data_IF_923921711096
#
_entry.id   IF_923921711096
#
_cell.length_a   1.000
_cell.length_b   1.000
_cell.length_c   1.000
_cell.angle_alpha   90.00
_cell.angle_beta   90.00
_cell.angle_gamma   90.00
#
_symmetry.space_group_name_H-M   'P 1'
#
loop_
_entity.id
_entity.type
_entity.pdbx_description
1 polymer ?
#
# COMPACT_ATOMS: atom_id res chain seq x y z
N UNK A 1 10.39 5.32 8.37
CA UNK A 1 12.01 5.23 7.93
C UNK A 1 12.49 4.06 8.32
N UNK A 2 12.67 3.63 6.92
CA UNK A 2 13.36 2.04 7.01
C UNK A 2 14.58 1.79 8.21
N UNK A 3 14.45 0.99 9.24
CA UNK A 3 15.53 0.97 10.11
C UNK A 3 17.15 0.33 9.43
N UNK A 4 18.08 0.40 10.40
CA UNK A 4 19.33 -0.15 9.96
C UNK A 4 18.73 -1.69 9.22
N UNK A 5 17.98 -2.13 10.33
CA UNK A 5 17.89 -3.54 10.30
C UNK A 5 17.17 -3.42 9.37
N UNK A 6 16.17 -3.51 8.52
CA UNK A 6 15.33 -3.37 7.07
C UNK A 6 16.32 -2.96 6.07
N UNK A 7 17.41 -2.23 6.08
CA UNK A 7 18.52 -1.91 5.33
C UNK A 7 19.44 -2.41 5.18
N UNK A 8 19.78 -4.02 5.73
CA UNK A 8 21.13 -5.16 5.70
C UNK A 8 21.03 -5.57 4.74
N UNK A 9 20.00 -5.85 3.76
CA UNK A 9 19.82 -6.63 2.76
C UNK A 9 20.46 -5.89 1.53
N UNK A 10 20.39 -4.80 1.39
CA UNK A 10 21.11 -3.67 0.35
C UNK A 10 21.93 -3.78 0.42
N UNK A 11 22.99 -4.14 1.47
CA UNK A 11 24.58 -4.62 1.23
C UNK A 11 25.11 -2.76 0.88
N UNK A 12 26.18 -2.96 0.34
CA UNK A 12 26.86 -1.62 0.25
C UNK A 12 25.99 -0.39 -0.51
N UNK A 13 25.08 -0.62 -1.27
CA UNK A 13 23.85 -0.09 -1.55
C UNK A 13 23.07 0.90 -0.89
N UNK A 14 23.15 0.69 0.08
CA UNK A 14 22.24 1.29 1.13
C UNK A 14 22.42 2.43 1.66
N UNK A 15 23.73 2.73 1.46
CA UNK A 15 24.02 4.24 1.77
C UNK A 15 23.49 5.03 0.89
N UNK A 16 23.33 4.84 -0.33
CA UNK A 16 22.80 5.34 -1.71
C UNK A 16 21.31 5.74 -1.74
N UNK A 17 20.81 4.62 -0.84
CA UNK A 17 19.34 4.38 -1.03
C UNK A 17 18.28 5.00 0.24
N UNK A 18 19.28 5.50 1.04
CA UNK A 18 18.92 6.70 2.17
C UNK A 18 19.54 8.19 2.53
N UNK A 19 18.58 8.82 2.57
CA UNK A 19 18.74 10.31 2.54
C UNK A 19 19.71 10.41 3.67
N UNK A 20 21.00 11.79 3.48
CA UNK A 20 22.44 11.35 4.12
C UNK A 20 21.68 11.50 6.17
N UNK A 21 22.60 10.73 6.39
CA UNK A 21 22.56 11.02 7.99
C UNK A 21 22.01 12.12 9.03
N UNK A 22 22.63 12.95 7.89
CA UNK A 22 22.39 14.68 8.86
C UNK A 22 21.37 14.86 8.57
N UNK A 23 20.10 14.35 7.44
CA UNK A 23 18.45 14.95 6.85
C UNK A 23 17.99 14.15 7.75
N UNK A 24 18.45 12.87 7.90
CA UNK A 24 17.84 11.59 9.30
C UNK A 24 17.75 12.09 10.84
N UNK A 25 18.72 12.83 10.91
CA UNK A 25 18.89 13.48 12.36
C UNK A 25 17.88 14.65 12.55
N UNK A 26 18.00 15.62 11.18
CA UNK A 26 17.14 16.77 11.44
C UNK A 26 15.77 16.21 11.25
N UNK A 27 15.20 15.22 10.69
CA UNK A 27 14.04 14.87 10.40
C UNK A 27 13.68 14.44 11.60
N UNK A 28 14.51 13.62 12.24
CA UNK A 28 13.98 12.37 13.76
C UNK A 28 13.92 13.96 14.60
N UNK A 29 14.57 14.73 14.70
CA UNK A 29 14.56 16.19 16.08
C UNK A 29 13.95 17.00 15.41
N UNK A 30 13.04 17.34 14.38
CA UNK A 30 12.01 18.23 13.58
C UNK A 30 10.58 18.08 14.36
N UNK A 31 10.53 19.33 15.53
CA UNK A 31 9.52 19.13 16.28
C UNK A 31 8.13 19.11 16.24
N UNK A 32 7.48 18.34 15.56
CA UNK A 32 5.87 17.93 14.93
C UNK A 32 5.00 18.61 15.27
N UNK A 33 4.61 19.64 14.61
CA UNK A 33 3.38 20.72 15.23
C UNK A 33 2.14 20.05 14.67
N UNK A 34 1.51 19.47 15.33
CA UNK A 34 0.06 18.39 14.83
C UNK A 34 -0.93 19.64 14.61
N UNK A 35 -0.55 20.74 15.32
CA UNK A 35 -1.77 22.18 14.90
C UNK A 35 -1.66 22.56 13.61
N UNK A 36 -0.68 22.53 13.28
CA UNK A 36 0.09 23.80 11.68
C UNK A 36 0.22 22.74 10.52
N UNK A 37 0.31 21.57 10.71
CA UNK A 37 0.43 20.26 9.74
C UNK A 37 -0.74 20.49 8.83
N UNK A 38 -0.61 20.54 7.76
CA UNK A 38 -2.10 19.93 7.23
C UNK A 38 -1.49 19.36 5.25
N UNK A 39 -2.50 18.85 4.69
CA UNK A 39 -2.04 18.53 3.33
C UNK A 39 -2.94 19.37 2.31
N UNK A 40 -2.35 19.75 1.14
CA UNK A 40 -2.90 20.21 -0.36
C UNK A 40 -2.87 19.16 -1.30
N UNK A 41 -4.06 18.78 -1.96
CA UNK A 41 -4.59 18.29 -3.39
C UNK A 41 -3.53 18.95 -4.19
N UNK A 42 -2.84 18.14 -4.75
CA UNK A 42 -1.88 18.23 -6.14
C UNK A 42 -1.91 17.46 -7.45
N UNK A 43 -2.26 17.79 -8.48
CA UNK A 43 -2.80 17.30 -9.44
C UNK A 43 -1.38 16.37 -10.20
N UNK A 44 -0.20 16.22 -9.57
CA UNK A 44 0.77 15.42 -10.19
C UNK A 44 0.95 14.35 -8.93
N UNK A 45 1.00 14.89 -7.32
CA UNK A 45 1.38 14.19 -6.13
C UNK A 45 0.36 13.57 -5.68
N UNK A 46 -1.19 13.75 -6.05
CA UNK A 46 -2.48 13.80 -5.28
C UNK A 46 -2.34 14.84 -3.82
N UNK A 47 -1.57 14.53 -2.84
CA UNK A 47 -1.14 15.19 -1.86
C UNK A 47 0.10 15.93 -1.47
N UNK A 48 0.48 16.93 -0.99
CA UNK A 48 1.68 17.42 -0.70
C UNK A 48 1.65 18.17 0.71
N UNK A 49 2.57 18.06 1.39
CA UNK A 49 2.65 18.60 2.72
C UNK A 49 2.96 19.92 3.13
N UNK A 50 2.15 20.08 3.78
CA UNK A 50 1.97 21.91 4.14
C UNK A 50 2.00 22.44 5.71
N UNK A 51 2.32 23.06 5.90
CA UNK A 51 2.25 23.98 7.70
C UNK A 51 1.24 25.15 6.91
N UNK A 52 0.26 24.99 7.79
CA UNK A 52 -0.88 26.25 8.31
C UNK A 52 0.00 27.58 8.55
N UNK A 53 -0.36 28.66 7.66
CA UNK A 53 0.37 30.03 7.96
C UNK A 53 -0.81 30.36 8.40
N UNK A 54 -1.78 30.66 8.15
CA UNK A 54 -3.14 31.72 8.48
C UNK A 54 -4.41 30.96 8.11
N UNK A 55 -5.68 31.00 8.92
CA UNK A 55 -6.68 30.82 8.39
C UNK A 55 -7.91 32.00 8.65
N UNK A 56 -8.15 32.16 7.47
CA UNK A 56 -9.60 33.11 7.27
C UNK A 56 -10.59 32.81 6.47
N UNK A 57 -11.10 32.26 7.87
CA UNK A 57 -13.14 31.42 7.23
C UNK A 57 -12.41 30.02 6.53
N UNK A 58 -12.80 30.26 5.21
CA UNK A 58 -12.86 29.28 4.29
C UNK A 58 -11.46 29.04 3.81
N UNK A 59 -10.87 30.04 3.60
CA UNK A 59 -9.50 29.91 2.95
C UNK A 59 -8.25 29.77 4.37
N UNK A 60 -7.46 29.29 3.67
CA UNK A 60 -6.07 28.98 4.29
C UNK A 60 -4.79 29.03 3.99
N UNK A 61 -4.14 29.99 4.18
CA UNK A 61 -2.90 29.80 3.53
C UNK A 61 -1.57 29.37 4.14
N UNK A 62 -1.39 28.49 3.21
CA UNK A 62 -0.39 26.83 3.14
C UNK A 62 1.31 27.25 3.46
N UNK A 63 2.29 26.77 3.60
CA UNK A 63 3.97 26.55 3.10
C UNK A 63 3.81 24.83 2.83
N UNK A 64 4.09 24.94 1.44
CA UNK A 64 4.41 23.68 1.04
C UNK A 64 5.46 23.41 1.40
N UNK A 65 6.16 22.07 2.25
CA UNK A 65 7.27 21.93 2.31
C UNK A 65 8.56 21.44 1.12
N UNK A 66 9.18 21.96 0.84
CA UNK A 66 10.33 22.00 -0.33
C UNK A 66 9.96 23.16 -1.27
N UNK A 67 9.15 23.55 -1.02
CA UNK A 67 9.23 24.81 -2.16
C UNK A 67 8.63 26.37 -1.61
N UNK A 68 8.92 27.17 -2.07
CA UNK A 68 8.76 29.09 -1.85
C UNK A 68 7.16 28.62 -1.88
N UNK A 69 6.10 29.57 -0.90
CA UNK A 69 4.54 29.37 -0.66
C UNK A 69 3.79 29.84 -2.37
N UNK A 70 2.86 29.01 -1.76
CA UNK A 70 1.82 29.17 -2.95
C UNK A 70 0.50 28.97 -2.12
N UNK A 71 -0.24 30.41 -2.47
CA UNK A 71 -1.64 30.31 -1.80
C UNK A 71 -2.53 29.39 -2.77
N UNK A 72 -3.32 28.57 -1.81
CA UNK A 72 -4.28 27.13 -2.80
C UNK A 72 -5.40 28.13 -1.83
N UNK A 73 -6.50 28.20 -2.63
CA UNK A 73 -7.89 29.15 -2.36
C UNK A 73 -8.72 28.01 -2.09
N UNK A 74 -8.63 26.98 -1.72
CA UNK A 74 -9.71 26.19 -1.17
C UNK A 74 -8.99 24.97 -0.69
N UNK A 75 -9.77 24.91 0.40
CA UNK A 75 -9.95 23.39 1.26
C UNK A 75 -8.20 22.99 1.69
N UNK A 76 -7.56 23.57 2.95
CA UNK A 76 -6.84 22.34 3.63
C UNK A 76 -7.34 21.24 4.52
N UNK A 77 -7.05 20.29 4.25
CA UNK A 77 -7.59 19.31 5.93
C UNK A 77 -6.54 19.50 6.81
N UNK A 78 -6.49 20.01 7.80
CA UNK A 78 -6.16 19.64 8.67
C UNK A 78 -5.59 18.60 8.73
N UNK A 79 -4.24 17.87 9.89
CA UNK A 79 -4.22 16.56 9.93
C UNK A 79 -4.75 15.79 10.46
N UNK A 80 -5.58 15.41 10.05
CA UNK A 80 -6.57 13.76 10.44
C UNK A 80 -5.42 12.73 9.94
N UNK A 81 -4.81 12.36 11.42
CA UNK A 81 -3.74 11.52 11.08
C UNK A 81 -3.30 10.49 10.04
N UNK A 82 -2.94 10.62 9.03
CA UNK A 82 -2.19 9.40 8.76
C UNK A 82 -2.85 8.77 7.61
N UNK A 83 -2.29 8.89 6.38
CA UNK A 83 -2.96 7.50 5.51
C UNK A 83 -1.87 6.95 4.77
N UNK A 84 -0.95 8.51 4.42
CA UNK A 84 0.26 8.29 3.71
C UNK A 84 1.53 7.45 4.78
N UNK A 85 1.90 7.96 5.82
CA UNK A 85 2.85 8.03 6.39
C UNK A 85 2.44 6.68 7.58
N UNK A 86 1.02 6.03 7.56
CA UNK A 86 0.81 4.97 8.20
C UNK A 86 0.67 3.65 7.48
N UNK A 87 0.62 3.83 6.31
CA UNK A 87 0.73 2.68 5.24
C UNK A 87 1.80 1.82 5.76
N UNK A 88 1.87 0.47 6.21
CA UNK A 88 3.24 -0.16 6.44
C UNK A 88 3.01 -1.15 5.32
N UNK A 89 3.21 -0.64 4.21
CA UNK A 89 3.75 -1.60 3.22
C UNK A 89 4.03 -3.14 2.83
N UNK A 90 5.14 -3.03 3.90
CA UNK A 90 5.74 -4.54 4.69
C UNK A 90 4.82 -5.30 4.70
N UNK A 91 4.17 -4.95 6.07
CA UNK A 91 3.08 -5.52 6.85
C UNK A 91 1.81 -6.70 5.59
N UNK A 92 1.84 -5.52 4.02
CA UNK A 92 0.91 -6.61 3.32
C UNK A 92 1.62 -7.68 2.75
N UNK A 93 3.33 -8.10 2.44
CA UNK A 93 4.18 -8.95 2.08
C UNK A 93 4.86 -9.77 3.08
N UNK A 94 4.72 -9.13 4.62
CA UNK A 94 5.46 -9.95 5.78
C UNK A 94 4.63 -9.83 7.16
N UNK A 95 4.43 -10.72 8.16
CA UNK A 95 3.93 -9.90 9.42
C UNK A 95 4.97 -10.68 10.25
N UNK A 96 5.29 -10.00 11.28
CA UNK A 96 6.21 -10.72 11.93
C UNK A 96 5.47 -11.12 13.33
N UNK A 97 5.72 -13.01 13.99
CA UNK A 97 5.38 -13.97 13.96
C UNK A 97 3.64 -13.62 15.33
N UNK A 98 4.27 -12.50 16.14
CA UNK A 98 3.29 -11.70 16.96
C UNK A 98 2.38 -10.89 16.42
N UNK A 99 2.30 -10.48 15.27
CA UNK A 99 1.78 -9.52 14.15
C UNK A 99 0.24 -10.00 13.68
N UNK A 100 -0.31 -9.08 13.13
CA UNK A 100 -1.69 -9.52 12.22
C UNK A 100 -0.99 -8.69 10.80
N UNK A 101 -1.52 -9.24 10.00
CA UNK A 101 -2.01 -8.52 8.51
C UNK A 101 -3.05 -7.50 8.79
N UNK A 102 -3.31 -6.75 7.55
CA UNK A 102 -4.40 -5.89 7.36
C UNK A 102 -5.82 -6.29 7.84
N UNK A 103 -6.76 -6.04 8.41
CA UNK A 103 -7.99 -6.40 8.86
C UNK A 103 -8.91 -6.78 7.73
N UNK A 104 -8.82 -5.87 6.24
CA UNK A 104 -9.36 -6.11 5.25
C UNK A 104 -9.37 -7.52 4.61
N UNK A 105 -8.05 -8.19 5.18
CA UNK A 105 -7.78 -9.67 4.70
C UNK A 105 -8.53 -10.89 4.95
N UNK A 106 -8.42 -10.59 6.42
CA UNK A 106 -9.80 -10.97 7.16
C UNK A 106 -11.02 -10.97 7.33
N UNK A 107 -11.49 -9.74 6.76
CA UNK A 107 -13.01 -9.87 6.57
C UNK A 107 -13.22 -10.34 5.49
N UNK A 108 -12.57 -10.20 4.25
CA UNK A 108 -12.82 -10.84 2.98
C UNK A 108 -12.73 -12.63 2.81
N UNK A 109 -11.74 -12.97 3.81
CA UNK A 109 -11.75 -14.78 4.50
C UNK A 109 -13.24 -14.92 5.49
N UNK A 110 -13.78 -13.95 5.67
CA UNK A 110 -14.76 -14.39 6.70
C UNK A 110 -15.83 -14.76 5.60
N UNK A 111 -16.35 -14.41 4.38
CA UNK A 111 -17.20 -14.37 3.65
C UNK A 111 -18.63 -13.84 3.84
N UNK A 112 -18.27 -12.92 4.78
CA UNK A 112 -19.60 -12.24 5.64
C UNK A 112 -20.65 -11.50 4.25
N UNK A 113 -20.35 -11.16 2.58
CA UNK A 113 -20.91 -10.69 2.03
C UNK A 113 -20.22 -11.83 0.69
N UNK A 114 -20.63 -13.04 0.50
CA UNK A 114 -20.50 -13.93 -0.42
C UNK A 114 -20.13 -13.86 -1.45
N UNK A 115 -21.23 -12.59 -2.31
CA UNK A 115 -21.07 -12.14 -3.45
C UNK A 115 -19.53 -11.11 -3.64
N UNK A 116 -19.33 -10.53 -2.94
CA UNK A 116 -18.11 -9.98 -2.99
C UNK A 116 -16.76 -10.82 -2.52
N UNK A 117 -16.97 -12.21 -2.46
CA UNK A 117 -16.07 -12.49 -1.83
C UNK A 117 -15.78 -13.79 -3.10
N UNK A 118 -16.77 -14.17 -3.71
CA UNK A 118 -16.68 -14.79 -5.04
C UNK A 118 -16.34 -13.78 -6.38
N UNK A 119 -17.02 -12.22 -6.05
CA UNK A 119 -16.31 -11.83 -7.08
C UNK A 119 -14.71 -11.79 -7.31
N UNK A 120 -14.24 -11.82 -5.62
CA UNK A 120 -12.44 -11.64 -5.61
C UNK A 120 -11.96 -12.52 -5.79
N UNK A 121 -12.85 -13.58 -6.20
CA UNK A 121 -12.02 -15.28 -6.92
C UNK A 121 -11.04 -15.80 -5.47
N UNK A 122 -11.23 -15.64 -3.89
CA UNK A 122 -10.82 -15.56 -3.30
C UNK A 122 -11.16 -17.12 -2.38
N UNK A 123 -10.52 -17.80 -1.62
CA UNK A 123 -11.44 -18.55 -0.85
C UNK A 123 -11.18 -18.49 0.93
N UNK A 124 -11.64 -19.27 1.41
CA UNK A 124 -12.03 -18.75 3.17
C UNK A 124 -10.91 -18.80 3.74
N UNK A 125 -10.07 -20.03 3.55
CA UNK A 125 -8.78 -20.28 4.14
C UNK A 125 -8.12 -19.34 4.14
N UNK A 126 -7.49 -18.80 5.13
CA UNK A 126 -5.97 -17.37 5.08
C UNK A 126 -4.78 -18.62 4.59
N UNK A 127 -4.51 -19.41 5.07
CA UNK A 127 -3.53 -20.27 5.10
C UNK A 127 -3.41 -20.38 3.38
N UNK A 128 -4.19 -20.42 2.51
CA UNK A 128 -4.26 -20.38 1.11
C UNK A 128 -3.57 -18.77 0.86
N UNK A 129 -3.13 -17.97 1.40
CA UNK A 129 -2.26 -16.89 0.91
C UNK A 129 -1.42 -16.86 2.01
N UNK A 130 -0.22 -16.62 1.72
CA UNK A 130 1.41 -16.25 2.48
C UNK A 130 1.15 -14.98 2.66
N UNK A 131 0.38 -13.84 2.27
CA UNK A 131 0.22 -12.31 2.43
C UNK A 131 -0.63 -12.50 4.31
N UNK A 132 -1.22 -13.39 4.45
CA UNK A 132 -2.44 -13.25 5.64
C UNK A 132 -1.92 -14.72 6.62
N UNK A 133 -1.24 -15.75 6.52
CA UNK A 133 -0.94 -16.42 7.49
C UNK A 133 0.59 -16.63 7.93
N UNK A 134 1.48 -15.77 7.81
CA UNK A 134 2.76 -15.63 8.60
C UNK A 134 2.83 -15.49 10.01
N UNK A 135 1.76 -14.59 10.16
CA UNK A 135 1.77 -13.92 11.83
C UNK A 135 0.08 -14.57 12.23
N UNK A 136 -0.41 -13.83 13.10
CA UNK A 136 -1.82 -14.16 14.02
C UNK A 136 -2.97 -13.91 12.58
N UNK A 137 -3.89 -14.92 12.94
CA UNK A 137 -5.27 -15.09 11.71
C UNK A 137 -5.88 -14.60 12.75
N UNK A 138 -6.55 -14.91 13.88
CA UNK A 138 -7.52 -14.41 14.68
C UNK A 138 -6.87 -13.96 15.88
N UNK A 139 -7.83 -12.78 16.50
CA UNK A 139 -7.33 -11.52 17.27
C UNK A 139 -9.19 -11.61 18.49
N UNK A 140 -8.98 -11.84 19.78
CA UNK A 140 -10.08 -12.89 20.18
C UNK A 140 -11.02 -11.13 20.86
N UNK A 141 -10.32 -10.21 20.65
CA UNK A 141 -11.13 -8.64 20.94
C UNK A 141 -11.47 -8.09 19.97
N UNK A 142 -11.57 -8.75 18.35
CA UNK A 142 -11.55 -8.18 17.03
C UNK A 142 -12.75 -9.08 16.22
N UNK A 143 -13.65 -8.38 15.92
CA UNK A 143 -15.07 -8.96 14.97
C UNK A 143 -14.85 -8.12 13.66
N UNK A 144 -14.28 -9.62 12.44
CA UNK A 144 -13.99 -8.91 11.23
C UNK A 144 -15.35 -8.85 10.42
N UNK A 145 -16.56 -9.28 10.95
CA UNK A 145 -17.40 -9.45 9.73
C UNK A 145 -18.08 -8.03 9.27
N UNK A 146 -18.16 -7.00 10.10
CA UNK A 146 -19.30 -6.00 10.03
C UNK A 146 -18.38 -4.33 9.68
N UNK A 147 -17.07 -4.32 9.53
CA UNK A 147 -16.24 -3.53 9.64
C UNK A 147 -16.51 -2.48 8.09
N UNK A 148 -17.16 -3.09 7.11
CA UNK A 148 -16.37 -1.92 5.80
C UNK A 148 -17.84 -1.45 5.95
N UNK A 149 -19.25 -2.01 6.41
CA UNK A 149 -20.61 -1.87 6.42
C UNK A 149 -20.54 -0.29 7.16
N UNK A 150 -19.65 -0.39 8.29
CA UNK A 150 -19.30 0.75 9.18
C UNK A 150 -19.45 2.14 8.43
N UNK A 151 -18.40 1.84 7.45
CA UNK A 151 -17.58 3.17 6.94
C UNK A 151 -18.75 3.83 5.63
N UNK A 152 -19.73 3.41 5.41
CA UNK A 152 -20.84 4.03 4.97
C UNK A 152 -20.40 4.02 2.99
N UNK A 153 -19.66 3.19 2.62
CA UNK A 153 -19.30 3.12 1.12
C UNK A 153 -20.35 2.11 0.73
N UNK A 154 -20.58 2.55 -1.02
CA UNK A 154 -21.61 2.57 -1.88
C UNK A 154 -21.42 0.97 -2.41
N UNK A 155 -22.06 0.56 -2.81
CA UNK A 155 -22.23 -1.26 -3.00
C UNK A 155 -20.75 -0.63 -4.91
N UNK A 156 -21.21 -0.07 -5.36
CA UNK A 156 -19.95 -0.06 -6.18
C UNK A 156 -18.38 -0.08 -5.73
N UNK A 157 -18.80 0.80 -4.86
CA UNK A 157 -16.94 1.44 -4.16
C UNK A 157 -16.11 -0.29 -3.29
N UNK A 158 -17.49 -0.50 -2.59
CA UNK A 158 -16.94 -2.09 -1.73
C UNK A 158 -16.58 -3.03 -3.41
N UNK A 159 -17.33 -3.07 -4.42
CA UNK A 159 -17.03 -4.42 -5.51
C UNK A 159 -15.77 -3.36 -5.81
N UNK A 160 -15.12 -2.57 -6.06
CA UNK A 160 -14.07 -2.18 -6.34
C UNK A 160 -12.73 -2.34 -5.37
N UNK A 161 -13.17 -2.31 -4.05
CA UNK A 161 -12.29 -2.35 -2.76
C UNK A 161 -11.60 -4.01 -3.11
N UNK A 162 -12.87 -4.49 -3.06
CA UNK A 162 -12.87 -5.82 -3.02
C UNK A 162 -12.10 -6.24 -4.16
N UNK A 163 -12.23 -6.26 -5.48
CA UNK A 163 -11.75 -6.40 -6.67
C UNK A 163 -9.95 -6.21 -6.36
N UNK A 164 -9.62 -5.04 -6.15
CA UNK A 164 -8.56 -4.43 -5.88
C UNK A 164 -7.38 -4.91 -4.50
N UNK A 165 -8.23 -5.47 -3.64
CA UNK A 165 -7.55 -6.42 -2.63
C UNK A 165 -7.60 -7.84 -3.08
N UNK A 166 -8.61 -8.27 -3.20
CA UNK A 166 -8.41 -9.81 -4.04
C UNK A 166 -7.28 -9.92 -4.91
N UNK A 167 -7.01 -9.02 -5.95
CA UNK A 167 -5.88 -9.05 -6.95
C UNK A 167 -4.57 -8.58 -5.69
N UNK A 168 -4.53 -8.31 -4.75
CA UNK A 168 -2.98 -8.01 -4.13
C UNK A 168 -2.94 -9.72 -3.50
N UNK A 169 -4.46 -10.15 -2.58
CA UNK A 169 -3.69 -11.69 -2.40
C UNK A 169 -3.33 -12.57 -3.64
N UNK A 170 -3.81 -12.50 -4.56
CA UNK A 170 -4.06 -13.42 -5.83
C UNK A 170 -1.94 -13.30 -6.05
N UNK A 171 -1.74 -11.93 -6.22
CA UNK A 171 -0.64 -11.51 -6.26
C UNK A 171 0.68 -12.01 -5.42
N UNK A 172 -0.11 -12.73 -3.40
CA UNK A 172 1.50 -13.00 -3.25
C UNK A 172 1.29 -14.83 -3.31
N UNK A 173 0.43 -14.66 -3.89
CA UNK A 173 0.59 -16.39 -4.40
C UNK A 173 1.13 -16.82 -5.99
N UNK A 174 1.52 -16.05 -6.54
CA UNK A 174 2.20 -16.14 -8.29
C UNK A 174 3.17 -16.51 -7.58
N UNK A 175 3.58 -18.01 -8.40
CA UNK A 175 4.87 -18.54 -8.22
C UNK A 175 5.82 -18.36 -9.24
N UNK A 176 7.31 -18.23 -9.59
CA UNK A 176 8.51 -17.95 -10.45
C UNK A 176 9.28 -19.25 -10.00
N UNK A 177 9.89 -19.64 -11.40
CA UNK A 177 10.91 -20.41 -11.26
C UNK A 177 12.07 -19.73 -12.37
N UNK A 178 13.64 -20.30 -11.69
CA UNK A 178 14.46 -20.57 -12.80
C UNK A 178 14.70 -21.26 -14.20
N UNK A 179 14.53 -20.05 -14.95
CA UNK A 179 14.77 -21.17 -16.48
C UNK A 179 15.57 -21.86 -16.35
N UNK A 180 16.04 -23.42 -17.12
CA UNK A 180 16.88 -24.05 -16.58
C UNK A 180 18.56 -23.75 -16.86
N UNK A 181 18.55 -22.63 -18.04
CA UNK A 181 19.78 -22.42 -18.53
C UNK A 181 20.41 -20.98 -18.64
N UNK A 182 19.01 -20.33 -17.88
CA UNK A 182 19.45 -18.36 -18.00
C UNK A 182 19.21 -18.29 -16.43
N UNK A 183 20.05 -17.01 -15.79
CA UNK A 183 19.41 -16.51 -15.01
C UNK A 183 18.15 -15.63 -14.69
N UNK A 184 17.16 -16.06 -15.97
CA UNK A 184 16.23 -15.33 -15.81
C UNK A 184 14.92 -16.10 -15.13
N UNK A 185 13.94 -15.16 -14.63
CA UNK A 185 12.66 -15.97 -14.02
C UNK A 185 11.63 -15.95 -15.07
N UNK A 186 10.96 -17.76 -14.68
CA UNK A 186 9.69 -17.52 -15.55
C UNK A 186 8.56 -18.08 -14.32
N UNK A 187 7.49 -17.62 -15.15
CA UNK A 187 6.18 -18.00 -14.72
C UNK A 187 6.11 -19.58 -14.43
N UNK A 188 5.67 -19.68 -12.69
CA UNK A 188 5.67 -21.30 -12.62
C UNK A 188 4.23 -21.60 -12.47
N UNK A 189 3.38 -21.58 -13.41
CA UNK A 189 2.06 -21.35 -13.13
C UNK A 189 1.50 -20.30 -13.90
N UNK A 190 -0.16 -20.43 -14.45
CA UNK A 190 -0.85 -18.94 -14.80
C UNK A 190 -1.93 -18.64 -13.93
N UNK A 191 -2.16 -19.58 -13.08
CA UNK A 191 -3.87 -19.59 -11.90
C UNK A 191 -3.82 -18.23 -11.71
N UNK A 192 -2.80 -17.26 -10.75
CA UNK A 192 -3.33 -16.77 -10.03
C UNK A 192 -2.96 -15.41 -10.79
N UNK A 193 -2.10 -15.31 -12.02
CA UNK A 193 -2.05 -14.58 -12.60
C UNK A 193 -3.44 -13.68 -13.55
N UNK A 194 -3.99 -15.31 -13.97
CA UNK A 194 -5.00 -15.51 -14.85
C UNK A 194 -6.43 -14.66 -13.90
N UNK A 195 -6.27 -14.83 -12.35
CA UNK A 195 -7.12 -14.26 -11.32
C UNK A 195 -6.77 -12.63 -11.42
N UNK A 196 -5.87 -12.50 -11.04
CA UNK A 196 -5.64 -11.42 -11.26
C UNK A 196 -5.73 -10.17 -12.09
N UNK A 197 -5.44 -10.66 -13.03
CA UNK A 197 -5.68 -10.38 -14.67
C UNK A 197 -7.40 -10.03 -14.70
N UNK A 198 -8.22 -11.13 -14.17
CA UNK A 198 -9.50 -10.65 -14.79
C UNK A 198 -9.66 -9.97 -13.62
N UNK A 199 -9.37 -9.77 -12.39
CA UNK A 199 -10.03 -8.44 -11.08
C UNK A 199 -9.54 -7.07 -11.94
N UNK A 200 -8.53 -6.78 -12.58
CA UNK A 200 -7.58 -5.53 -12.73
C UNK A 200 -7.80 -5.88 -14.04
N UNK A 201 -8.75 -6.19 -14.52
CA UNK A 201 -8.96 -6.06 -16.36
C UNK A 201 -7.96 -5.80 -16.93
N UNK A 202 -6.96 -6.58 -17.01
CA UNK A 202 -5.19 -6.90 -17.57
C UNK A 202 -5.50 -7.96 -18.37
N UNK A 203 -4.62 -8.15 -19.38
CA UNK A 203 -3.99 -8.94 -19.62
C UNK A 203 -3.04 -9.81 -19.28
N UNK A 204 -3.18 -11.45 -18.94
CA UNK A 204 -2.69 -11.56 -17.85
C UNK A 204 -1.43 -12.09 -18.84
N UNK A 205 -0.56 -12.46 -20.06
CA UNK A 205 0.01 -12.59 -20.97
C UNK A 205 0.98 -11.85 -20.57
N UNK A 206 0.69 -10.21 -20.80
CA UNK A 206 1.59 -9.15 -20.98
C UNK A 206 1.96 -8.56 -19.96
N UNK A 207 0.81 -9.25 -18.79
CA UNK A 207 1.46 -9.16 -17.10
C UNK A 207 2.47 -9.79 -17.19
N UNK A 208 2.45 -10.85 -17.01
CA UNK A 208 3.69 -11.97 -16.40
C UNK A 208 5.27 -11.58 -17.57
N UNK A 209 4.87 -11.46 -18.86
CA UNK A 209 5.77 -10.34 -20.04
C UNK A 209 6.46 -9.29 -19.34
N UNK A 210 5.34 -8.23 -18.32
CA UNK A 210 5.99 -7.12 -18.02
C UNK A 210 6.82 -7.78 -16.92
N UNK A 211 6.31 -8.67 -16.04
CA UNK A 211 7.15 -8.71 -14.75
C UNK A 211 8.18 -9.46 -14.57
N UNK A 212 8.43 -10.53 -15.86
CA UNK A 212 9.62 -11.28 -16.13
C UNK A 212 10.64 -10.77 -17.27
N UNK A 213 10.35 -9.95 -18.13
CA UNK A 213 10.95 -8.94 -18.43
C UNK A 213 10.56 -7.37 -18.54
N UNK A 214 11.08 -7.00 -17.41
CA UNK A 214 10.73 -5.42 -17.47
C UNK A 214 11.53 -4.70 -18.30
N UNK A 215 11.25 -3.90 -18.68
CA UNK A 215 11.68 -2.73 -19.74
C UNK A 215 12.51 -1.43 -19.50
N UNK A 216 13.68 -1.23 -19.24
CA UNK A 216 14.29 -0.29 -18.15
C UNK A 216 15.12 0.08 -19.62
N UNK A 217 14.45 1.87 -19.15
CA UNK A 217 15.27 3.03 -19.99
C UNK A 217 16.26 3.36 -19.25
N UNK A 218 17.49 3.19 -20.31
CA UNK A 218 18.88 3.43 -19.39
C UNK A 218 19.15 4.71 -19.91
N UNK A 219 19.40 5.79 -19.80
CA UNK A 219 19.49 7.29 -20.91
C UNK A 219 18.42 7.96 -21.20
N UNK A 220 17.92 8.82 -22.07
CA UNK A 220 17.65 9.58 -22.84
C UNK A 220 17.60 9.48 -24.12
#
# INVERSE_FOLDING_TARGET
>A
MSTDAEMAMYGKASIYLRKPEKERIEAQNAPFDAKSACYVSDVKELYLKATLIKKDGVKAIVKILGTEEFNHLSWCRQAERHIKDLLEKSSVTFQLPDERGYHIFYQMLTAHIPELTELSLISTNPYDFPMCSKGHITVASIDDKNAIDILGFTKEEKMSIYKMTGAVLHHGNMKFKQKQREEQAEPDGTEDADKVAYLLGLNSADMLKALCYPRVTVGN
#
